data_IF_695214457315
#
_entry.id   IF_695214457315
#
_cell.length_a   1.000
_cell.length_b   1.000
_cell.length_c   1.000
_cell.angle_alpha   90.00
_cell.angle_beta   90.00
_cell.angle_gamma   90.00
#
_symmetry.space_group_name_H-M   'P 1'
#
loop_
_entity.id
_entity.type
_entity.pdbx_description
1 polymer ?
#
# COMPACT_ATOMS: atom_id res chain seq x y z
N UNK A 1 -18.88 7.31 -5.04
CA UNK A 1 -17.49 8.18 -5.41
C UNK A 1 -16.32 7.75 -4.09
N UNK A 2 -15.54 6.44 -4.18
CA UNK A 2 -14.38 6.19 -2.80
C UNK A 2 -13.16 7.09 -3.38
N UNK A 3 -12.26 7.14 -2.01
CA UNK A 3 -11.09 7.37 -2.04
C UNK A 3 -10.12 6.28 -2.11
N UNK A 4 -9.26 6.02 -2.74
CA UNK A 4 -8.29 5.07 -2.83
C UNK A 4 -7.15 5.44 -2.50
N UNK A 5 -6.06 5.11 -1.24
CA UNK A 5 -4.61 4.81 -1.21
C UNK A 5 -4.24 3.42 -1.83
N UNK A 6 -3.21 3.87 -3.02
CA UNK A 6 -2.61 2.07 -3.07
C UNK A 6 -1.20 2.47 -3.19
N UNK A 7 -0.24 1.31 -2.32
CA UNK A 7 0.76 1.30 -2.37
C UNK A 7 0.99 0.33 -3.50
N UNK A 8 2.46 0.59 -3.88
CA UNK A 8 2.97 -0.12 -4.96
C UNK A 8 2.17 -0.20 -6.14
N UNK A 9 1.61 0.78 -6.21
CA UNK A 9 1.03 1.52 -7.93
C UNK A 9 1.92 0.70 -9.05
N UNK A 10 3.02 1.13 -8.91
CA UNK A 10 3.84 0.31 -10.14
C UNK A 10 3.84 -1.09 -10.57
N UNK A 11 3.64 -1.93 -10.28
CA UNK A 11 2.80 -3.38 -9.95
C UNK A 11 2.38 -3.77 -11.49
N UNK A 12 2.21 -4.45 -11.97
CA UNK A 12 1.49 -4.83 -13.24
C UNK A 12 -0.08 -4.79 -12.29
N UNK A 13 -0.55 -5.76 -11.92
CA UNK A 13 -1.98 -5.81 -11.12
C UNK A 13 -2.04 -4.36 -10.56
N UNK A 14 -1.35 -4.25 -9.57
CA UNK A 14 -1.82 -2.11 -9.01
C UNK A 14 -2.43 -1.55 -10.62
N UNK A 15 -2.09 -1.44 -11.67
CA UNK A 15 -1.66 -0.68 -12.92
C UNK A 15 -2.69 -1.04 -13.28
N UNK A 16 -3.40 -2.32 -13.55
CA UNK A 16 -4.81 -2.76 -14.14
C UNK A 16 -6.05 -2.42 -12.91
N UNK A 17 -5.72 -2.45 -11.66
CA UNK A 17 -6.50 -2.30 -11.10
C UNK A 17 -7.14 -0.65 -10.36
N UNK A 18 -6.11 0.27 -10.54
CA UNK A 18 -6.49 1.30 -11.07
C UNK A 18 -6.80 1.78 -11.60
N UNK A 19 -6.58 1.63 -12.52
CA UNK A 19 -7.32 1.85 -14.04
C UNK A 19 -8.81 1.19 -14.15
N UNK A 20 -8.70 0.49 -13.56
CA UNK A 20 -10.32 -0.06 -13.23
C UNK A 20 -11.22 0.79 -12.47
N UNK A 21 -10.53 0.90 -11.43
CA UNK A 21 -10.87 2.18 -9.97
C UNK A 21 -11.38 3.75 -10.88
N UNK A 22 -10.22 4.07 -11.33
CA UNK A 22 -10.40 5.56 -12.32
C UNK A 22 -11.88 5.73 -13.28
N UNK A 23 -11.89 4.49 -13.96
CA UNK A 23 -12.97 4.38 -14.84
C UNK A 23 -14.41 4.45 -13.80
N UNK A 24 -14.74 3.95 -13.02
CA UNK A 24 -15.54 3.80 -11.96
C UNK A 24 -15.58 4.80 -11.28
N UNK A 25 -15.25 6.25 -11.77
CA UNK A 25 -15.62 7.50 -10.99
C UNK A 25 -15.31 7.37 -9.33
N UNK A 26 -13.86 6.63 -9.18
CA UNK A 26 -13.10 6.47 -7.72
C UNK A 26 -12.00 7.69 -8.00
N UNK A 27 -12.09 7.98 -6.95
CA UNK A 27 -10.30 8.88 -6.53
C UNK A 27 -9.35 8.00 -6.08
N UNK A 28 -8.16 8.26 -6.70
CA UNK A 28 -7.03 7.10 -6.57
C UNK A 28 -5.94 8.04 -6.34
N UNK A 29 -5.00 8.00 -4.98
CA UNK A 29 -3.94 8.42 -4.63
C UNK A 29 -2.55 6.83 -4.61
N UNK A 30 -1.82 7.34 -5.20
CA UNK A 30 -0.71 6.64 -5.17
C UNK A 30 0.52 6.54 -4.21
N UNK A 31 0.80 5.48 -3.52
CA UNK A 31 2.03 5.47 -2.95
C UNK A 31 2.99 4.37 -3.54
N UNK A 32 4.18 5.29 -4.12
CA UNK A 32 5.36 4.38 -4.83
C UNK A 32 6.65 4.75 -4.40
N UNK A 33 7.26 3.67 -4.08
CA UNK A 33 8.92 3.82 -4.31
C UNK A 33 9.35 4.48 -5.58
N UNK A 34 10.01 5.78 -5.76
CA UNK A 34 10.35 5.85 -6.89
C UNK A 34 12.05 5.23 -6.59
N UNK A 35 12.65 4.91 -7.46
CA UNK A 35 14.56 4.21 -7.22
C UNK A 35 15.06 5.68 -6.70
N UNK A 36 15.11 5.41 -5.52
CA UNK A 36 16.21 7.08 -4.83
C UNK A 36 15.35 7.13 -3.46
N UNK A 37 14.10 7.06 -3.06
CA UNK A 37 13.74 7.25 -1.88
C UNK A 37 13.68 6.22 -1.28
N UNK A 38 14.70 5.93 -0.20
CA UNK A 38 14.64 4.95 0.91
C UNK A 38 13.94 4.88 2.14
N UNK A 39 12.83 5.91 2.22
CA UNK A 39 11.27 5.53 3.31
C UNK A 39 10.13 5.93 3.21
N UNK A 40 9.90 5.53 1.75
CA UNK A 40 8.75 5.88 1.01
C UNK A 40 7.44 4.99 2.07
N UNK A 41 7.65 3.87 2.40
CA UNK A 41 6.89 2.82 3.71
C UNK A 41 6.63 2.79 4.79
N UNK A 42 7.76 3.71 5.31
CA UNK A 42 7.75 4.31 6.78
C UNK A 42 6.39 4.47 7.41
N UNK A 43 6.67 4.09 8.86
CA UNK A 43 5.01 4.60 9.44
C UNK A 43 5.15 6.10 9.08
N UNK A 44 5.78 6.86 9.34
CA UNK A 44 5.67 8.30 9.03
C UNK A 44 5.22 9.11 7.90
N UNK A 45 5.92 8.10 7.08
CA UNK A 45 5.58 8.58 5.43
C UNK A 45 4.04 7.88 4.98
N UNK A 46 3.61 6.58 5.77
CA UNK A 46 2.31 6.34 5.66
C UNK A 46 0.86 7.17 6.49
N UNK A 47 1.60 7.76 7.69
CA UNK A 47 0.62 8.65 8.29
C UNK A 47 0.23 9.75 7.59
N UNK A 48 1.58 10.68 7.01
CA UNK A 48 0.99 11.71 6.28
C UNK A 48 0.10 11.54 5.35
N UNK A 49 0.24 10.90 4.62
CA UNK A 49 -0.66 10.51 3.21
C UNK A 49 -1.78 9.90 3.70
N UNK A 50 -2.19 9.22 4.91
CA UNK A 50 -3.41 9.02 5.39
C UNK A 50 -4.06 10.34 5.72
N UNK A 51 -3.79 11.24 6.79
CA UNK A 51 -4.22 12.27 6.93
C UNK A 51 -4.21 13.25 5.91
N UNK A 52 -3.36 13.47 4.48
CA UNK A 52 -3.53 14.52 3.74
C UNK A 52 -4.84 13.80 3.11
N UNK A 53 -5.23 12.44 2.58
CA UNK A 53 -5.39 12.33 1.53
C UNK A 53 -7.13 11.55 2.10
N UNK A 54 -7.32 11.58 3.08
CA UNK A 54 -8.36 10.53 4.15
C UNK A 54 -9.10 9.60 3.33
N UNK A 55 -8.31 8.29 2.95
CA UNK A 55 -8.71 7.05 1.85
C UNK A 55 -9.66 6.87 2.85
N UNK A 56 -10.72 5.82 2.07
CA UNK A 56 -11.65 5.43 2.24
C UNK A 56 -11.32 3.76 2.28
N UNK A 57 -10.38 3.38 1.22
CA UNK A 57 -9.95 2.00 1.36
C UNK A 57 -8.52 2.46 1.11
N UNK A 58 -7.58 1.42 1.87
CA UNK A 58 -6.07 1.35 1.53
C UNK A 58 -5.91 -0.11 0.81
N UNK A 59 -5.37 -0.11 -0.16
CA UNK A 59 -4.67 -1.43 -0.85
C UNK A 59 -3.17 -1.31 -0.67
N UNK A 60 -2.58 -2.38 -0.30
CA UNK A 60 -1.51 -2.78 -0.24
C UNK A 60 -0.58 -4.08 -1.32
N UNK A 61 -0.29 -3.33 -2.46
CA UNK A 61 0.34 -4.36 -3.38
C UNK A 61 1.73 -4.35 -3.49
N UNK A 62 2.40 -3.70 -2.33
CA UNK A 62 3.99 -3.63 -2.23
C UNK A 62 4.17 -5.29 -1.73
N UNK A 63 4.50 -5.81 -2.49
CA UNK A 63 5.13 -7.46 -2.42
C UNK A 63 6.66 -7.67 -2.99
N UNK A 64 7.18 -9.29 -2.52
CA UNK A 64 8.50 -9.36 -3.55
C UNK A 64 8.29 -10.77 -3.70
N UNK A 65 8.88 -11.23 -4.23
CA UNK A 65 9.20 -12.70 -4.29
C UNK A 65 10.43 -13.46 -4.56
N UNK A 66 11.55 -13.01 -3.92
CA UNK A 66 12.99 -13.23 -4.55
C UNK A 66 13.67 -14.49 -3.51
N UNK A 67 14.67 -14.79 -3.62
CA UNK A 67 15.38 -15.92 -2.63
C UNK A 67 16.51 -15.13 -1.97
N UNK A 68 15.91 -13.71 -1.43
CA UNK A 68 16.69 -13.16 -0.35
C UNK A 68 15.97 -12.59 1.02
N UNK A 69 15.79 -13.84 1.85
CA UNK A 69 15.00 -13.35 2.79
C UNK A 69 15.12 -12.00 3.97
N UNK A 70 15.68 -11.41 3.82
CA UNK A 70 16.02 -9.98 4.34
C UNK A 70 15.28 -9.25 4.13
N UNK A 71 15.83 -9.01 2.32
CA UNK A 71 14.98 -8.70 1.31
C UNK A 71 13.20 -8.59 1.23
N UNK A 72 12.62 -9.94 1.58
CA UNK A 72 11.74 -10.28 1.65
C UNK A 72 10.89 -9.96 2.76
N UNK A 73 11.57 -10.62 3.82
CA UNK A 73 10.94 -10.23 5.50
C UNK A 73 10.68 -8.46 5.44
N UNK A 74 11.53 -7.75 4.66
CA UNK A 74 11.55 -6.18 4.85
C UNK A 74 10.44 -5.62 4.72
N UNK A 75 10.32 -6.51 2.85
CA UNK A 75 9.01 -6.06 1.67
C UNK A 75 7.75 -6.49 2.24
N UNK A 76 7.92 -7.92 2.26
CA UNK A 76 6.49 -8.53 2.30
C UNK A 76 6.12 -8.47 4.19
N UNK A 77 6.78 -8.39 5.28
CA UNK A 77 6.39 -8.07 6.57
C UNK A 77 6.45 -6.87 7.01
N UNK A 78 7.19 -6.14 7.10
CA UNK A 78 7.53 -4.97 7.88
C UNK A 78 6.63 -3.76 7.29
N UNK A 79 6.84 -3.75 5.99
CA UNK A 79 5.95 -2.42 5.12
C UNK A 79 4.37 -2.85 5.52
N UNK A 80 3.69 -4.35 5.47
CA UNK A 80 2.43 -4.32 5.68
C UNK A 80 2.54 -3.95 7.34
N UNK A 81 3.19 -4.47 8.10
CA UNK A 81 3.24 -4.00 9.74
C UNK A 81 3.32 -2.26 9.77
N UNK A 82 4.08 -1.78 9.11
CA UNK A 82 4.40 -0.09 9.30
C UNK A 82 2.48 0.62 8.99
N UNK A 83 2.32 0.15 7.77
CA UNK A 83 0.68 0.22 7.39
C UNK A 83 0.04 0.23 8.15
N UNK A 84 -0.36 -1.08 8.98
CA UNK A 84 -1.27 -1.19 10.20
C UNK A 84 -0.65 -0.45 11.21
N UNK A 85 0.55 -0.11 11.77
CA UNK A 85 0.62 0.65 12.88
C UNK A 85 0.56 2.52 13.05
N UNK A 86 0.53 2.42 10.96
CA UNK A 86 -0.40 3.75 11.01
C UNK A 86 -1.59 4.40 10.61
N UNK A 87 -2.05 3.05 10.55
CA UNK A 87 -3.82 2.84 10.47
C UNK A 87 -4.33 3.30 11.91
N UNK A 88 -3.81 2.31 12.82
CA UNK A 88 -3.93 2.75 13.95
C UNK A 88 -4.06 3.94 14.54
N UNK A 89 -2.31 4.44 14.66
CA UNK A 89 -1.76 5.74 15.26
C UNK A 89 -2.77 6.30 14.43
N UNK A 90 -3.65 6.51 13.73
CA UNK A 90 -4.16 7.66 12.97
C UNK A 90 -5.56 7.30 12.86
N UNK A 91 -6.08 6.06 13.94
CA UNK A 91 -7.71 6.02 14.30
C UNK A 91 -8.60 5.78 12.70
N UNK A 92 -7.38 5.10 11.87
CA UNK A 92 -8.26 4.96 10.69
C UNK A 92 -9.74 4.10 10.54
N UNK A 93 -10.82 4.58 10.00
CA UNK A 93 -11.97 3.27 9.70
C UNK A 93 -12.67 2.98 8.67
N UNK A 94 -11.24 3.23 7.49
CA UNK A 94 -11.93 2.63 6.43
C UNK A 94 -11.65 1.61 6.45
N UNK A 95 -11.38 0.32 5.60
CA UNK A 95 -11.35 -0.75 4.70
C UNK A 95 -9.60 -0.50 4.11
N UNK A 96 -8.88 -1.83 4.17
CA UNK A 96 -7.66 -1.93 4.91
C UNK A 96 -7.42 -3.36 3.96
N UNK A 97 -6.50 -3.46 2.67
CA UNK A 97 -6.45 -4.74 2.24
C UNK A 97 -5.09 -5.14 2.19
N UNK A 98 -4.81 -6.15 2.22
CA UNK A 98 -3.14 -6.96 2.23
C UNK A 98 -4.02 -8.11 0.97
N UNK A 99 -2.69 -8.16 0.18
CA UNK A 99 -2.61 -9.40 -0.62
C UNK A 99 -1.19 -10.03 -0.55
N UNK A 100 -2.06 -11.20 -0.08
CA UNK A 100 -1.67 -12.39 0.42
C UNK A 100 -0.69 -13.26 -0.83
N UNK A 101 -0.36 -14.77 -0.11
CA UNK A 101 -0.01 -15.79 -1.62
C UNK A 101 -0.31 -17.03 -1.52
N UNK A 102 -0.94 -17.92 -2.18
CA UNK A 102 -0.85 -19.24 -1.93
C UNK A 102 0.48 -19.83 -1.27
N UNK A 103 1.66 -19.20 -1.62
CA UNK A 103 2.83 -19.79 -1.15
C UNK A 103 2.57 -19.59 0.08
N UNK A 104 1.56 -19.01 1.40
CA UNK A 104 1.68 -19.48 2.66
C UNK A 104 1.28 -20.73 2.83
N UNK A 105 1.07 -21.47 2.02
CA UNK A 105 0.93 -22.87 2.12
C UNK A 105 1.38 -24.00 1.91
#
# INVERSE_FOLDING_TARGET
MKKYLILGAGSAIAKYFTNRLRKEDNIVFELSSNKGKKKVYSVNSIKNVIISYKPDVIINFVGTFIDDYSKSYKINVIIPKNLLDAAIEQDFNGKLVLIGSAAEY
#
